data_IF_795802882179
#
_entry.id   IF_795802882179
#
_cell.length_a   1.000
_cell.length_b   1.000
_cell.length_c   1.000
_cell.angle_alpha   90.00
_cell.angle_beta   90.00
_cell.angle_gamma   90.00
#
_symmetry.space_group_name_H-M   'P 1'
#
loop_
_entity.id
_entity.type
_entity.pdbx_description
1 polymer ?
#
# COMPACT_ATOMS: atom_id res chain seq x y z
N UNK A 1 -21.85 15.10 14.89
CA UNK A 1 -21.30 15.49 13.41
C UNK A 1 -20.02 14.25 13.39
N UNK A 2 -20.26 13.93 11.95
CA UNK A 2 -19.19 12.87 11.35
C UNK A 2 -17.87 13.45 11.66
N UNK A 3 -17.24 12.61 11.77
CA UNK A 3 -15.65 13.13 12.35
C UNK A 3 -14.58 12.34 12.05
N UNK A 4 -13.56 12.40 11.19
CA UNK A 4 -12.29 11.16 11.05
C UNK A 4 -11.44 11.94 11.40
N UNK A 5 -10.41 10.86 12.21
CA UNK A 5 -9.46 11.09 13.01
C UNK A 5 -7.75 10.73 12.41
N UNK A 6 -7.56 11.39 12.13
CA UNK A 6 -5.38 10.70 11.33
C UNK A 6 -4.14 10.58 12.58
N UNK A 7 -3.39 10.17 12.20
CA UNK A 7 -2.50 9.48 13.16
C UNK A 7 -1.14 9.59 12.59
N UNK A 8 0.12 10.29 12.51
CA UNK A 8 1.12 9.92 11.74
C UNK A 8 2.12 10.07 12.86
N UNK A 9 2.67 9.57 12.19
CA UNK A 9 4.48 9.30 12.87
C UNK A 9 5.13 10.26 12.84
N UNK A 10 6.62 9.96 13.79
CA UNK A 10 7.36 11.23 13.59
C UNK A 10 8.02 11.78 12.36
N UNK A 11 7.64 11.43 11.55
CA UNK A 11 8.62 11.65 10.04
C UNK A 11 7.02 12.59 9.23
N UNK A 12 6.29 12.95 9.96
CA UNK A 12 4.74 13.58 9.69
C UNK A 12 4.00 12.66 8.39
N UNK A 13 4.31 11.41 8.53
CA UNK A 13 3.42 10.48 7.59
C UNK A 13 2.45 9.77 7.94
N UNK A 14 1.56 9.65 7.52
CA UNK A 14 0.19 9.24 7.60
C UNK A 14 0.43 7.55 8.34
N UNK A 15 -0.43 7.02 9.33
CA UNK A 15 -0.19 6.16 10.28
C UNK A 15 -1.51 4.97 10.22
N UNK A 16 -2.05 6.05 10.71
CA UNK A 16 -3.56 5.84 10.61
C UNK A 16 -4.57 6.24 10.47
N UNK A 17 -5.44 6.21 9.93
CA UNK A 17 -7.08 6.36 9.58
C UNK A 17 -7.97 6.16 10.04
N UNK A 18 -8.86 6.76 11.22
CA UNK A 18 -10.49 6.04 11.54
C UNK A 18 -11.65 7.24 10.92
N UNK A 19 -12.38 6.63 10.27
CA UNK A 19 -13.37 7.42 10.04
C UNK A 19 -14.46 7.41 10.73
N UNK A 20 -15.43 8.09 10.31
CA UNK A 20 -16.74 8.11 10.98
C UNK A 20 -17.70 7.14 11.97
N UNK A 21 -17.73 5.82 11.07
CA UNK A 21 -18.24 5.03 10.98
C UNK A 21 -17.25 4.04 12.16
N UNK A 22 -16.02 4.41 12.54
CA UNK A 22 -15.43 3.48 13.10
C UNK A 22 -14.52 2.79 12.52
N UNK A 23 -14.18 2.69 11.22
CA UNK A 23 -13.45 1.54 10.36
C UNK A 23 -12.18 2.39 10.74
N UNK A 24 -11.21 1.35 10.23
CA UNK A 24 -9.93 2.12 11.02
C UNK A 24 -8.45 1.55 9.46
N UNK A 25 -8.07 2.23 9.13
CA UNK A 25 -7.42 2.02 7.95
C UNK A 25 -5.46 2.10 8.76
N UNK A 26 -4.83 1.17 8.47
CA UNK A 26 -3.62 1.56 8.94
C UNK A 26 -2.47 1.44 7.73
N UNK A 27 -1.23 1.82 8.04
CA UNK A 27 -0.65 1.93 7.06
C UNK A 27 0.92 2.34 7.68
N UNK A 28 2.06 1.43 6.99
CA UNK A 28 3.43 0.94 7.50
C UNK A 28 4.83 1.28 6.21
N UNK A 29 5.14 2.01 6.71
CA UNK A 29 5.99 2.81 5.86
C UNK A 29 7.25 1.66 6.00
N UNK A 30 8.40 2.16 5.16
CA UNK A 30 9.58 1.54 5.35
C UNK A 30 10.55 2.96 5.77
N UNK A 31 12.22 2.83 5.99
CA UNK A 31 12.94 3.34 6.31
C UNK A 31 12.76 4.58 5.56
N UNK A 32 12.98 4.16 4.16
CA UNK A 32 12.84 5.24 3.12
C UNK A 32 11.55 6.24 2.64
N UNK A 33 10.67 5.39 3.43
CA UNK A 33 9.17 6.26 3.56
C UNK A 33 8.50 5.92 2.56
N UNK A 34 8.59 4.76 1.87
CA UNK A 34 7.77 3.57 0.70
C UNK A 34 6.85 3.11 1.80
N UNK A 35 5.59 3.30 1.45
CA UNK A 35 4.03 2.43 2.25
C UNK A 35 4.43 1.07 1.63
N UNK A 36 5.17 0.08 2.25
CA UNK A 36 5.32 -1.39 2.17
C UNK A 36 4.12 -2.67 2.89
N UNK A 37 3.03 -1.99 3.31
CA UNK A 37 2.02 -3.01 3.90
C UNK A 37 0.70 -1.43 4.29
N UNK A 38 0.14 -2.18 4.09
CA UNK A 38 -1.81 -1.53 4.71
C UNK A 38 -2.56 -2.75 5.39
N UNK A 39 -3.18 -1.69 6.23
CA UNK A 39 -4.62 -3.15 6.97
C UNK A 39 -6.15 -1.98 6.76
N UNK A 40 -6.95 -2.72 5.72
CA UNK A 40 -8.14 -2.46 5.91
C UNK A 40 -9.14 -3.28 6.30
N UNK A 41 -9.58 -3.49 7.56
CA UNK A 41 -11.18 -4.01 7.94
C UNK A 41 -10.74 -5.87 7.57
N UNK A 42 -9.25 -6.13 8.33
CA UNK A 42 -9.21 -7.28 7.81
C UNK A 42 -7.94 -7.97 6.97
N UNK A 43 -8.13 -7.16 5.38
CA UNK A 43 -7.36 -6.91 4.18
C UNK A 43 -6.36 -6.50 4.67
N UNK A 44 -5.01 -7.36 4.90
CA UNK A 44 -3.64 -7.07 4.35
C UNK A 44 -2.96 -6.75 3.35
N UNK A 45 -2.45 -5.52 2.73
CA UNK A 45 -2.18 -5.13 1.70
C UNK A 45 -1.00 -5.68 1.74
N UNK A 46 0.09 -5.47 0.92
CA UNK A 46 2.05 -5.75 1.10
C UNK A 46 2.03 -5.11 -0.50
N UNK A 47 2.89 -3.85 -0.54
CA UNK A 47 3.34 -3.61 -1.63
C UNK A 47 4.64 -3.96 -2.03
N UNK A 48 5.03 -4.48 -3.23
CA UNK A 48 7.13 -4.78 -3.38
C UNK A 48 7.04 -3.67 -4.43
N UNK A 49 8.75 -3.12 -4.40
CA UNK A 49 9.47 -2.36 -4.72
C UNK A 49 10.62 -2.88 -5.66
N UNK A 50 10.92 -2.66 -6.83
CA UNK A 50 12.18 -2.54 -7.14
C UNK A 50 13.00 -2.10 -6.81
N UNK A 51 14.78 -1.90 -7.57
CA UNK A 51 15.50 -1.08 -6.77
C UNK A 51 15.34 0.07 -7.29
N UNK A 52 14.38 0.53 -8.32
CA UNK A 52 14.53 1.87 -8.90
C UNK A 52 12.80 2.91 -8.27
N UNK A 53 12.49 1.90 -7.30
CA UNK A 53 11.24 2.74 -6.47
C UNK A 53 10.37 2.31 -7.56
N UNK A 54 9.78 1.68 -7.88
CA UNK A 54 8.57 1.27 -8.78
C UNK A 54 8.02 -0.23 -8.12
N UNK A 55 6.35 -0.12 -8.15
CA UNK A 55 5.87 -1.34 -7.62
C UNK A 55 6.07 -1.76 -8.76
N UNK A 56 6.40 -3.38 -8.22
CA UNK A 56 6.63 -4.35 -9.37
C UNK A 56 5.60 -5.89 -8.53
N UNK A 57 4.66 -5.77 -7.25
CA UNK A 57 3.66 -6.60 -6.69
C UNK A 57 3.04 -5.82 -5.51
N UNK A 58 1.66 -6.40 -5.70
CA UNK A 58 0.76 -6.49 -4.74
C UNK A 58 0.26 -7.78 -4.13
N UNK A 59 -0.01 -7.69 -3.15
CA UNK A 59 -0.41 -9.07 -2.55
C UNK A 59 -1.63 -8.56 -1.67
N UNK A 60 -2.61 -9.13 -1.23
CA UNK A 60 -3.68 -9.00 -0.62
C UNK A 60 -3.84 -10.41 0.09
N UNK A 61 -3.76 -10.33 1.42
CA UNK A 61 -3.99 -11.40 2.20
C UNK A 61 -2.91 -12.69 1.77
N UNK A 62 -1.28 -12.34 1.63
CA UNK A 62 -0.65 -13.02 1.48
C UNK A 62 -0.91 -13.62 -0.45
N UNK A 63 -1.74 -13.57 -0.77
CA UNK A 63 -2.30 -13.64 -2.66
C UNK A 63 -1.52 -12.28 -3.53
N UNK A 64 -1.16 -13.04 -4.64
CA UNK A 64 -1.13 -11.70 -5.15
C UNK A 64 -2.18 -11.50 -6.55
N UNK A 65 -2.57 -9.96 -5.98
CA UNK A 65 -3.37 -9.45 -6.29
C UNK A 65 -2.81 -8.83 -7.85
N UNK A 66 -1.90 -8.16 -8.15
CA UNK A 66 -1.22 -7.46 -9.15
C UNK A 66 0.40 -7.54 -8.78
N UNK A 67 0.57 -7.54 -10.72
CA UNK A 67 1.70 -7.81 -10.80
C UNK A 67 2.16 -6.17 -11.86
N UNK A 68 3.03 -5.74 -11.94
CA UNK A 68 3.13 -4.70 -12.81
C UNK A 68 4.75 -5.30 -13.23
N UNK A 69 5.54 -5.17 -14.95
CA UNK A 69 6.14 -4.96 -15.63
C UNK A 69 6.81 -4.06 -16.13
N UNK A 70 8.06 -3.63 -16.30
CA UNK A 70 8.95 -2.43 -16.72
C UNK A 70 10.00 -2.94 -17.80
N UNK A 71 9.96 -2.43 -18.84
CA UNK A 71 10.99 -2.43 -19.90
C UNK A 71 12.62 -1.75 -19.10
N UNK A 72 13.49 -1.87 -19.82
CA UNK A 72 14.97 -1.55 -19.41
C UNK A 72 14.84 -0.08 -19.44
N UNK A 73 14.36 0.77 -19.99
CA UNK A 73 13.85 2.20 -20.18
C UNK A 73 13.36 2.61 -18.66
N UNK A 74 12.12 1.71 -18.43
CA UNK A 74 11.52 2.13 -17.70
C UNK A 74 9.99 1.99 -17.56
N UNK A 75 9.87 1.64 -18.63
CA UNK A 75 8.20 2.16 -19.22
C UNK A 75 7.74 0.85 -18.52
N UNK A 76 6.19 1.13 -18.09
CA UNK A 76 5.63 0.10 -18.16
C UNK A 76 4.95 -1.08 -19.05
N UNK A 77 5.18 -1.96 -18.96
CA UNK A 77 4.97 -2.97 -20.32
C UNK A 77 3.84 -3.83 -19.81
N UNK A 78 3.48 -3.69 -18.39
CA UNK A 78 2.43 -4.82 -18.77
C UNK A 78 1.83 -4.42 -17.03
N UNK A 79 0.45 -5.09 -16.68
CA UNK A 79 -0.50 -5.16 -15.64
C UNK A 79 -0.89 -6.78 -15.45
N UNK A 80 -0.77 -7.33 -14.51
CA UNK A 80 -1.71 -8.62 -14.12
C UNK A 80 -2.31 -8.17 -13.25
N UNK A 81 -3.49 -8.27 -13.19
CA UNK A 81 -4.41 -8.66 -12.26
C UNK A 81 -5.04 -10.25 -11.80
N UNK A 82 -4.34 -10.64 -11.04
CA UNK A 82 -4.32 -12.21 -10.27
C UNK A 82 -5.19 -12.29 -9.23
N UNK A 83 -6.56 -11.37 -8.80
CA UNK A 83 -7.40 -11.94 -7.93
C UNK A 83 -8.56 -11.87 -8.81
N UNK A 84 -9.38 -12.89 -8.36
CA UNK A 84 -10.98 -13.33 -9.27
C UNK A 84 -11.87 -12.62 -8.89
#
# INVERSE_FOLDING_TARGET
GSHTTFRYDVLDRLIQETGFDGRTQRYHHDLTGKLIRSEDEGLVTHWHYDEADRITQRTVNGETAEQWRYDERGWLTGISHLSE
#
